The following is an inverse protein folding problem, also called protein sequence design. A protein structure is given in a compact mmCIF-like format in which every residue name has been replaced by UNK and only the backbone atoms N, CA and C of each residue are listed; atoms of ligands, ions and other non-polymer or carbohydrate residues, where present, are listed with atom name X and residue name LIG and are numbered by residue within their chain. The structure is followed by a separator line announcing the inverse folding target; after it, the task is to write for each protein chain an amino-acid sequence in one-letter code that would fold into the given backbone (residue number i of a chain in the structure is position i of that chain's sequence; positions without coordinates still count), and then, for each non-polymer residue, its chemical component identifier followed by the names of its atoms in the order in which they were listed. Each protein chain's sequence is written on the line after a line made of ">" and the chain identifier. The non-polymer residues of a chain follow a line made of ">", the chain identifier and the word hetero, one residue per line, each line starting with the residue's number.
data_IF_805175555333
#
_entry.id   IF_805175555333
#
_cell.length_a   1.000
_cell.length_b   1.000
_cell.length_c   1.000
_cell.angle_alpha   90.00
_cell.angle_beta   90.00
_cell.angle_gamma   90.00
#
_symmetry.space_group_name_H-M   'P 1'
#
loop_
_entity.id
_entity.type
_entity.pdbx_description
1 polymer ?
#
# COMPACT_ATOMS: atom_id res chain seq x y z
N UNK A 1 -60.38 26.88 29.85
CA UNK A 1 -60.44 26.42 28.23
C UNK A 1 -59.77 26.82 27.75
N UNK A 2 -58.99 26.34 27.03
CA UNK A 2 -58.75 25.49 25.72
C UNK A 2 -57.52 24.58 25.58
N UNK A 3 -57.82 23.21 25.13
CA UNK A 3 -56.69 22.51 25.22
C UNK A 3 -56.26 22.61 23.44
N UNK A 4 -55.16 22.35 23.07
CA UNK A 4 -54.87 22.42 21.70
C UNK A 4 -53.87 20.41 21.50
N UNK A 5 -54.70 19.57 21.32
CA UNK A 5 -54.01 18.78 21.19
C UNK A 5 -53.26 18.64 19.27
N UNK A 6 -52.22 18.68 19.48
CA UNK A 6 -51.38 18.15 18.00
C UNK A 6 -51.07 16.81 18.46
N UNK A 7 -51.60 16.05 17.28
CA UNK A 7 -51.60 14.77 16.92
C UNK A 7 -50.43 14.99 15.45
N UNK A 8 -48.62 14.59 15.28
CA UNK A 8 -48.51 14.37 14.76
C UNK A 8 -47.93 13.19 14.37
N UNK A 9 -48.54 12.47 13.10
CA UNK A 9 -48.92 11.13 12.72
C UNK A 9 -46.98 11.05 12.24
N UNK A 10 -46.22 10.31 12.84
CA UNK A 10 -44.62 9.76 12.40
C UNK A 10 -44.89 8.69 11.64
N UNK A 11 -45.14 9.17 9.87
CA UNK A 11 -44.84 7.76 9.45
C UNK A 11 -43.37 7.61 9.02
N UNK A 12 -42.83 6.38 9.39
CA UNK A 12 -41.63 6.27 9.54
C UNK A 12 -41.13 5.29 8.05
N UNK A 13 -40.47 5.90 7.34
CA UNK A 13 -39.59 5.25 6.17
C UNK A 13 -38.52 4.68 6.74
N UNK A 14 -38.91 3.89 6.27
CA UNK A 14 -37.83 2.64 6.52
C UNK A 14 -36.98 2.67 4.86
N UNK A 15 -35.86 3.51 5.51
CA UNK A 15 -34.52 3.17 4.41
C UNK A 15 -34.01 1.94 4.22
N UNK A 16 -34.35 0.93 3.54
CA UNK A 16 -33.32 0.04 3.41
C UNK A 16 -31.91 0.34 2.77
N UNK A 17 -30.90 0.83 4.15
CA UNK A 17 -29.92 0.71 3.78
C UNK A 17 -29.13 -0.77 2.92
N UNK A 18 -29.14 -0.72 1.55
CA UNK A 18 -28.11 -1.84 1.18
C UNK A 18 -26.77 -1.81 1.92
N UNK A 19 -26.61 -2.73 2.66
CA UNK A 19 -25.15 -3.02 3.36
C UNK A 19 -24.03 -3.33 1.73
N UNK A 20 -23.59 -2.23 1.26
CA UNK A 20 -22.45 -2.60 0.52
C UNK A 20 -21.16 -3.33 1.20
N UNK A 21 -21.35 -4.42 0.84
CA UNK A 21 -20.05 -5.03 1.78
C UNK A 21 -19.04 -4.63 1.77
N UNK A 22 -17.91 -4.16 2.59
CA UNK A 22 -16.77 -3.38 2.82
C UNK A 22 -15.79 -3.95 1.80
N UNK A 23 -15.67 -2.77 1.12
CA UNK A 23 -13.96 -3.35 -0.02
C UNK A 23 -13.25 -4.39 0.73
N UNK A 24 -13.44 -5.53 -0.09
CA UNK A 24 -12.21 -6.78 0.33
C UNK A 24 -10.86 -6.25 0.13
N UNK A 25 -10.44 -6.37 1.54
CA UNK A 25 -9.12 -5.67 2.25
C UNK A 25 -8.10 -6.56 1.30
N UNK A 26 -8.42 -7.94 1.12
CA UNK A 26 -7.67 -8.53 -0.08
C UNK A 26 -7.80 -8.60 -0.94
N UNK A 27 -8.74 -8.07 -1.91
CA UNK A 27 -8.28 -7.57 -3.38
C UNK A 27 -7.10 -7.65 -4.04
N UNK A 28 -6.64 -7.59 -5.31
CA UNK A 28 -5.79 -6.98 -5.93
C UNK A 28 -5.66 -5.42 -6.10
N UNK A 29 -7.00 -5.09 -6.07
CA UNK A 29 -6.97 -3.39 -6.41
C UNK A 29 -6.90 -2.54 -4.49
N UNK A 30 -7.35 -2.98 -3.64
CA UNK A 30 -6.94 -2.64 -2.11
C UNK A 30 -5.71 -2.83 -1.78
N UNK A 31 -4.82 -4.58 -2.19
CA UNK A 31 -3.53 -4.35 -1.58
C UNK A 31 -2.58 -3.44 -3.04
N UNK A 32 -2.69 -3.19 -3.96
CA UNK A 32 -2.22 -2.47 -4.70
C UNK A 32 -2.13 -0.92 -4.26
N UNK A 33 -3.27 -0.43 -4.08
CA UNK A 33 -3.76 0.96 -3.45
C UNK A 33 -3.14 0.95 -1.69
N UNK A 34 -2.89 -0.20 -1.09
CA UNK A 34 -1.67 0.12 0.21
C UNK A 34 -0.56 0.47 0.00
N UNK A 35 0.25 -0.01 -1.02
CA UNK A 35 1.23 0.20 -1.69
C UNK A 35 1.22 1.77 -2.30
N UNK A 36 -0.03 1.94 -2.83
CA UNK A 36 0.54 3.46 -3.54
C UNK A 36 0.63 4.21 -2.15
N UNK A 37 -0.42 4.12 -1.18
CA UNK A 37 -0.64 5.02 -0.29
C UNK A 37 0.74 5.18 0.83
N UNK A 38 0.98 3.96 1.27
CA UNK A 38 1.85 3.53 2.26
C UNK A 38 3.54 3.69 2.06
N UNK A 39 3.66 3.67 0.42
CA UNK A 39 5.29 3.74 -0.01
C UNK A 39 5.15 4.56 -1.62
N UNK A 40 4.90 4.39 -2.45
CA UNK A 40 5.15 5.15 -3.89
C UNK A 40 4.25 6.68 -3.33
N UNK A 41 3.41 7.30 -3.06
CA UNK A 41 3.24 8.20 -2.83
C UNK A 41 3.87 9.43 -2.01
N UNK A 42 4.60 8.47 -0.67
CA UNK A 42 5.24 9.50 -0.03
C UNK A 42 6.54 9.14 -0.62
N UNK A 43 6.82 8.08 -1.35
CA UNK A 43 8.53 8.00 -2.12
C UNK A 43 8.40 9.15 -3.19
N UNK A 44 6.99 9.03 -3.66
CA UNK A 44 7.33 10.21 -4.89
C UNK A 44 8.03 11.66 -4.20
N UNK A 45 6.94 12.06 -2.93
CA UNK A 45 7.49 13.69 -2.72
C UNK A 45 8.71 13.54 -1.74
N UNK A 46 9.11 12.66 -1.77
CA UNK A 46 10.47 12.65 -0.62
C UNK A 46 11.19 12.74 -1.83
N UNK A 47 11.70 12.29 -2.84
CA UNK A 47 12.05 12.22 -3.92
C UNK A 47 11.81 13.49 -4.75
N UNK A 48 10.63 14.48 -4.52
CA UNK A 48 10.74 15.36 -5.28
C UNK A 48 11.56 16.38 -4.27
N UNK A 49 11.42 16.32 -3.76
CA UNK A 49 12.33 17.47 -2.69
C UNK A 49 13.85 17.36 -2.43
N UNK A 50 13.95 15.77 -2.23
CA UNK A 50 15.57 15.63 -2.24
C UNK A 50 16.38 15.81 -3.94
N UNK A 51 15.75 15.48 -5.17
CA UNK A 51 16.26 15.50 -6.71
C UNK A 51 16.69 16.64 -6.68
N UNK A 52 16.21 18.10 -6.54
CA UNK A 52 16.59 19.21 -6.52
C UNK A 52 18.15 19.76 -6.02
N UNK A 53 18.40 19.16 -5.09
CA UNK A 53 19.65 19.19 -4.59
C UNK A 53 20.79 18.28 -5.27
N UNK A 54 20.22 17.30 -5.56
CA UNK A 54 21.21 16.09 -6.15
C UNK A 54 22.21 15.97 -7.30
N UNK A 55 22.90 16.08 -8.04
CA UNK A 55 23.83 15.41 -9.11
C UNK A 55 23.41 14.32 -9.86
N UNK A 56 22.13 13.54 -8.82
CA UNK A 56 22.51 12.32 -9.20
C UNK A 56 21.28 12.24 -11.02
N UNK A 57 21.30 11.24 -11.29
CA UNK A 57 20.28 10.87 -12.25
C UNK A 57 18.65 11.62 -12.38
N UNK A 58 18.30 12.20 -12.79
CA UNK A 58 16.58 12.48 -12.89
C UNK A 58 15.73 11.21 -12.33
N UNK A 59 14.95 11.05 -11.53
CA UNK A 59 14.10 10.33 -11.23
C UNK A 59 13.11 10.06 -12.36
N UNK A 60 12.94 8.72 -12.32
CA UNK A 60 11.85 8.13 -12.88
C UNK A 60 10.84 8.92 -12.70
N UNK A 61 9.80 9.40 -14.08
CA UNK A 61 8.32 10.40 -14.15
C UNK A 61 7.69 9.50 -13.85
N UNK A 62 7.30 8.03 -13.85
CA UNK A 62 6.25 7.08 -13.63
C UNK A 62 6.69 6.11 -12.91
N UNK A 63 5.84 5.71 -12.08
CA UNK A 63 6.18 4.40 -11.07
C UNK A 63 4.49 3.63 -11.40
N UNK A 64 4.47 2.19 -11.22
CA UNK A 64 3.60 1.65 -11.35
C UNK A 64 3.88 -0.06 -10.21
N UNK A 65 2.75 -0.48 -9.55
CA UNK A 65 2.88 -1.57 -8.93
C UNK A 65 2.18 -2.78 -9.18
N UNK A 66 3.34 -3.71 -9.14
CA UNK A 66 2.68 -5.04 -10.11
C UNK A 66 2.92 -6.18 -8.92
N UNK A 67 1.67 -7.02 -8.73
CA UNK A 67 1.76 -8.05 -7.87
C UNK A 67 2.43 -9.41 -8.39
N UNK A 68 3.20 -9.58 -7.83
CA UNK A 68 4.42 -11.00 -8.33
C UNK A 68 3.60 -12.70 -8.23
N UNK A 69 2.75 -12.38 -7.04
CA UNK A 69 1.88 -13.89 -7.19
C UNK A 69 1.34 -13.81 -6.32
N UNK A 70 0.15 -14.83 -6.02
CA UNK A 70 -0.66 -14.88 -5.00
C UNK A 70 -0.29 -14.75 -3.28
N UNK A 71 -1.12 -14.37 -2.47
CA UNK A 71 -0.99 -14.44 -0.83
C UNK A 71 -0.10 -15.76 -0.67
N UNK A 72 1.02 -15.23 0.23
CA UNK A 72 1.72 -16.31 0.77
C UNK A 72 2.09 -15.95 2.36
N UNK A 73 1.95 -17.12 2.91
CA UNK A 73 2.17 -16.75 4.54
C UNK A 73 3.43 -16.91 5.19
N UNK A 74 3.93 -16.03 6.25
CA UNK A 74 5.41 -16.08 6.95
C UNK A 74 5.15 -17.24 7.66
N UNK A 75 6.43 -17.29 8.52
CA UNK A 75 6.59 -18.37 9.69
C UNK A 75 5.83 -17.94 11.03
N UNK A 76 5.52 -16.83 11.01
CA UNK A 76 4.47 -16.28 11.94
C UNK A 76 2.54 -16.53 11.75
N UNK A 77 2.78 -16.99 10.79
CA UNK A 77 1.04 -17.32 10.23
C UNK A 77 0.38 -15.71 9.49
N UNK A 78 1.55 -15.03 9.32
CA UNK A 78 0.92 -13.40 8.40
C UNK A 78 1.05 -13.28 7.38
N UNK A 79 -0.32 -13.33 6.42
CA UNK A 79 -0.55 -13.48 4.71
C UNK A 79 0.12 -12.04 4.22
N UNK A 80 1.14 -12.38 3.41
CA UNK A 80 1.91 -11.23 2.42
C UNK A 80 1.65 -11.30 1.49
N UNK A 81 1.20 -10.45 0.44
CA UNK A 81 1.87 -10.36 -1.29
C UNK A 81 3.28 -9.88 -1.40
N UNK A 82 3.79 -10.44 -2.31
CA UNK A 82 5.13 -9.88 -3.13
C UNK A 82 4.35 -8.91 -4.42
N UNK A 83 5.16 -7.94 -4.32
CA UNK A 83 5.01 -7.14 -5.25
C UNK A 83 6.27 -6.80 -5.71
N UNK A 84 6.49 -6.08 -7.25
CA UNK A 84 7.37 -5.01 -7.93
C UNK A 84 7.07 -3.86 -8.03
N UNK A 85 7.79 -3.06 -8.14
CA UNK A 85 7.68 -1.37 -8.43
C UNK A 85 8.29 -1.54 -10.30
N UNK A 86 7.79 -1.18 -11.02
CA UNK A 86 8.30 -0.92 -12.49
C UNK A 86 8.11 0.86 -12.27
N UNK A 87 8.87 1.05 -13.80
CA UNK A 87 9.42 2.37 -13.64
C UNK A 87 9.48 2.99 -15.25
N UNK A 88 9.22 4.62 -14.96
CA UNK A 88 9.49 4.65 -16.96
C UNK A 88 9.71 6.06 -16.62
N UNK A 89 10.57 6.75 -17.90
CA UNK A 89 10.98 8.12 -17.73
C UNK A 89 10.10 8.44 -18.90
N UNK A 90 9.73 10.27 -18.75
CA UNK A 90 8.61 10.33 -20.17
C UNK A 90 8.73 10.21 -21.14
N UNK A 91 9.60 9.63 -21.86
CA UNK A 91 9.95 9.18 -23.16
C UNK A 91 10.44 7.90 -23.21
N UNK A 92 10.56 7.16 -22.35
CA UNK A 92 11.14 5.52 -21.86
C UNK A 92 10.38 4.54 -22.28
N UNK A 93 11.08 3.50 -22.20
CA UNK A 93 10.47 2.27 -21.89
C UNK A 93 10.18 1.96 -20.34
N UNK A 94 9.29 0.89 -19.85
CA UNK A 94 9.16 0.25 -18.51
C UNK A 94 9.89 -0.56 -18.33
N UNK A 95 10.87 0.02 -17.32
CA UNK A 95 11.89 -0.88 -16.71
C UNK A 95 11.18 -1.94 -15.79
N UNK A 96 11.15 -2.88 -15.74
CA UNK A 96 10.41 -3.82 -14.95
C UNK A 96 11.05 -4.21 -13.67
N UNK A 97 10.48 -4.20 -12.30
CA UNK A 97 11.08 -4.82 -11.04
C UNK A 97 12.03 -4.09 -10.57
N UNK A 98 12.33 -2.41 -11.14
CA UNK A 98 13.13 -1.41 -10.61
C UNK A 98 13.41 -1.95 -8.92
N UNK A 99 12.33 -2.05 -8.18
CA UNK A 99 11.99 -1.86 -6.09
C UNK A 99 11.09 -3.50 -6.32
N UNK A 100 11.26 -4.26 -5.23
CA UNK A 100 10.91 -5.31 -4.95
C UNK A 100 10.52 -5.39 -3.24
N UNK A 101 9.17 -5.87 -2.96
CA UNK A 101 8.82 -5.56 -1.78
C UNK A 101 7.82 -6.83 -1.56
N UNK A 102 7.24 -6.80 0.10
CA UNK A 102 5.75 -7.11 0.21
C UNK A 102 4.87 -6.45 0.80
N UNK A 103 3.84 -7.09 0.78
CA UNK A 103 2.51 -6.26 1.62
C UNK A 103 2.12 -7.38 2.73
N UNK A 104 1.81 -6.72 3.65
CA UNK A 104 1.10 -7.16 4.70
C UNK A 104 -0.37 -7.14 4.55
N UNK A 105 -1.57 -8.21 4.33
CA UNK A 105 -2.66 -8.25 3.74
C UNK A 105 -3.47 -7.54 4.92
N UNK A 106 -3.56 -8.24 6.24
CA UNK A 106 -4.16 -7.81 7.29
C UNK A 106 -3.60 -6.48 7.78
N UNK A 107 -2.35 -6.49 8.03
CA UNK A 107 -2.27 -5.14 8.30
C UNK A 107 -1.60 -3.39 7.70
N UNK A 108 -1.54 -3.93 6.68
CA UNK A 108 -0.99 -3.10 5.41
C UNK A 108 0.16 -2.08 5.49
N UNK A 109 1.01 -2.95 6.55
CA UNK A 109 2.48 -3.29 5.99
C UNK A 109 3.16 -3.44 5.08
N UNK A 110 4.14 -2.64 4.05
CA UNK A 110 4.62 -2.40 3.53
C UNK A 110 6.20 -2.31 3.37
N UNK A 111 6.69 -3.69 3.76
CA UNK A 111 7.83 -3.47 3.43
C UNK A 111 8.97 -3.65 1.82
N UNK A 112 10.02 -2.91 1.76
CA UNK A 112 10.54 -2.76 0.49
C UNK A 112 12.08 -3.38 1.05
N UNK A 113 12.69 -4.22 -0.51
CA UNK A 113 14.37 -4.92 -0.46
C UNK A 113 15.05 -3.44 -0.49
N UNK A 114 15.76 -3.69 0.08
CA UNK A 114 16.99 -2.68 0.01
C UNK A 114 18.35 -3.04 0.65
N UNK A 115 19.23 -3.07 -0.59
CA UNK A 115 20.46 -4.01 0.34
C UNK A 115 19.72 -5.65 0.18
N UNK A 116 20.71 -6.12 1.12
CA UNK A 116 20.60 -7.37 1.52
C UNK A 116 19.44 -8.12 2.18
N UNK A 117 18.60 -7.54 2.49
CA UNK A 117 17.20 -6.99 3.46
C UNK A 117 15.71 -6.42 3.04
N UNK A 118 15.53 -6.67 3.80
CA UNK A 118 13.70 -5.81 3.56
C UNK A 118 13.82 -4.85 5.27
N UNK A 119 13.10 -3.67 4.44
CA UNK A 119 12.75 -2.46 5.59
C UNK A 119 11.39 -1.68 5.42
N UNK A 120 10.89 -1.38 6.02
CA UNK A 120 9.22 -0.89 6.20
C UNK A 120 9.44 0.46 5.51
N UNK A 121 8.14 0.53 4.54
CA UNK A 121 8.16 1.54 3.41
C UNK A 121 8.21 3.27 4.21
N UNK A 122 8.41 3.27 5.66
CA UNK A 122 8.60 4.63 5.95
C UNK A 122 10.17 4.98 6.17
N UNK A 123 11.10 3.38 6.42
CA UNK A 123 12.05 3.84 6.78
C UNK A 123 12.93 4.09 5.76
N UNK A 124 12.29 3.76 3.94
CA UNK A 124 12.78 4.00 3.13
C UNK A 124 13.41 5.71 2.76
N UNK A 125 12.64 6.03 3.94
CA UNK A 125 12.95 7.88 3.24
C UNK A 125 13.54 8.79 4.55
N UNK A 126 13.61 7.79 5.37
CA UNK A 126 14.33 8.12 7.14
C UNK A 126 15.58 8.56 6.73
N UNK A 127 16.23 9.68 7.12
CA UNK A 127 17.24 10.14 6.92
C UNK A 127 18.39 9.22 7.86
N UNK A 128 17.93 8.12 8.58
CA UNK A 128 18.78 7.02 9.23
C UNK A 128 18.51 5.63 8.74
N UNK A 129 19.40 4.82 8.50
CA UNK A 129 19.38 3.33 7.99
C UNK A 129 18.63 3.08 9.36
N UNK A 130 17.68 2.16 9.68
CA UNK A 130 16.82 1.24 10.50
C UNK A 130 17.53 -0.23 10.30
N UNK A 131 17.77 -1.28 10.97
CA UNK A 131 18.55 -2.47 10.98
C UNK A 131 17.55 -2.89 9.93
N UNK A 132 18.18 -4.03 8.38
CA UNK A 132 17.35 -4.62 7.78
C UNK A 132 16.64 -5.47 8.35
N UNK A 133 15.24 -5.89 8.31
CA UNK A 133 14.60 -6.91 8.85
C UNK A 133 14.83 -8.33 8.02
N UNK A 134 15.02 -9.62 8.33
CA UNK A 134 15.05 -11.00 7.50
C UNK A 134 14.40 -11.76 7.40
N UNK A 135 13.37 -11.48 8.46
CA UNK A 135 12.37 -12.34 8.63
C UNK A 135 10.75 -12.23 8.04
N UNK A 136 10.89 -11.04 7.33
CA UNK A 136 9.37 -10.47 6.77
C UNK A 136 9.80 -10.60 5.05
N UNK A 137 8.68 -10.87 4.71
CA UNK A 137 8.24 -11.41 2.89
C UNK A 137 9.06 -12.81 2.96
N UNK A 138 8.89 -13.94 4.03
CA UNK A 138 9.69 -15.22 3.69
C UNK A 138 8.65 -15.94 3.98
N UNK A 139 8.64 -16.89 3.16
CA UNK A 139 7.54 -17.90 3.44
C UNK A 139 9.13 -18.85 3.96
N UNK A 140 8.10 -19.53 4.94
CA UNK A 140 9.18 -20.83 5.74
C UNK A 140 9.13 -21.77 4.84
N UNK A 141 8.07 -22.30 3.61
CA UNK A 141 8.13 -23.71 2.64
C UNK A 141 9.18 -23.57 1.39
N UNK A 142 10.04 -22.42 1.44
CA UNK A 142 11.60 -22.63 0.25
C UNK A 142 12.28 -23.50 0.62
N UNK A 143 12.02 -25.00 0.09
CA UNK A 143 13.36 -25.84 -0.34
C UNK A 143 12.94 -25.69 -1.65
#
# INVERSE_FOLDING_TARGET
>A
MMRIVFTYSFAALLASAALAAPPDARSDGAIVAAVQHEFLAPFAEWRAEHSKFSRAAMPPSEMRVRLLSEPHQDAEGAEFVPFAVDTRRVDGEWQAAQMTGCVYVTSSAVYVKRGGGFRAAADYFALRDTNPNTSVCVSPTGK
#
